data_IF_188496846217
#
_entry.id   IF_188496846217
#
_cell.length_a   1.000
_cell.length_b   1.000
_cell.length_c   1.000
_cell.angle_alpha   90.00
_cell.angle_beta   90.00
_cell.angle_gamma   90.00
#
_symmetry.space_group_name_H-M   'P 1'
#
loop_
_entity.id
_entity.type
_entity.pdbx_description
1 polymer ?
#
# COMPACT_ATOMS: atom_id res chain seq x y z
N UNK A 1 -27.84 -2.77 -9.74
CA UNK A 1 -28.11 -1.83 -8.67
C UNK A 1 -26.47 -1.05 -8.66
N UNK A 2 -26.83 -0.34 -7.94
CA UNK A 2 -25.80 0.97 -8.05
C UNK A 2 -24.24 0.25 -7.56
N UNK A 3 -23.53 0.27 -7.61
CA UNK A 3 -22.18 0.19 -7.32
C UNK A 3 -20.72 1.25 -7.63
N UNK A 4 -19.74 1.22 -7.07
CA UNK A 4 -18.51 1.64 -7.42
C UNK A 4 -17.78 1.10 -8.71
N UNK A 5 -17.31 1.24 -9.40
CA UNK A 5 -16.61 0.65 -10.45
C UNK A 5 -14.83 0.68 -9.99
N UNK A 6 -14.66 1.87 -9.12
CA UNK A 6 -13.34 2.19 -8.79
C UNK A 6 -13.32 2.53 -7.04
N UNK A 7 -12.51 2.08 -6.44
CA UNK A 7 -12.42 2.79 -5.18
C UNK A 7 -10.53 3.10 -4.91
N UNK A 8 -10.42 4.41 -4.41
CA UNK A 8 -8.56 4.80 -4.31
C UNK A 8 -8.80 4.89 -2.76
N UNK A 9 -8.27 3.92 -1.94
CA UNK A 9 -8.10 4.05 -0.65
C UNK A 9 -6.54 4.88 -0.57
N UNK A 10 -6.27 5.57 1.11
CA UNK A 10 -4.97 6.43 0.65
C UNK A 10 -5.17 6.67 2.35
N UNK A 11 -3.46 6.12 2.65
CA UNK A 11 -3.25 5.73 3.95
C UNK A 11 -2.29 7.16 4.17
N UNK A 12 -1.98 8.51 4.79
CA UNK A 12 -0.92 8.96 5.05
C UNK A 12 -0.05 9.27 6.29
N UNK A 13 0.85 8.84 5.84
CA UNK A 13 2.03 8.18 6.72
C UNK A 13 2.84 9.68 6.95
N UNK A 14 2.94 10.25 7.87
CA UNK A 14 3.38 11.54 8.57
C UNK A 14 3.96 11.66 9.77
N UNK A 15 5.29 12.66 9.34
CA UNK A 15 6.81 12.66 10.17
C UNK A 15 6.99 11.19 10.25
N UNK A 16 7.18 10.30 9.95
CA UNK A 16 8.17 9.04 9.98
C UNK A 16 9.43 9.34 9.20
N UNK A 17 10.39 9.30 8.96
CA UNK A 17 11.39 9.55 8.77
C UNK A 17 12.04 9.08 7.23
N UNK A 18 12.42 9.42 6.12
CA UNK A 18 11.99 8.92 4.63
C UNK A 18 12.70 7.72 4.37
N UNK A 19 13.68 8.14 5.21
CA UNK A 19 14.67 6.32 4.97
C UNK A 19 14.17 5.11 5.56
N UNK A 20 13.23 5.89 6.35
CA UNK A 20 11.88 4.35 6.94
C UNK A 20 11.01 4.10 6.68
N UNK A 21 10.65 4.96 5.84
CA UNK A 21 8.97 4.58 4.75
C UNK A 21 9.65 3.97 3.47
N UNK A 22 10.54 4.41 2.82
CA UNK A 22 11.50 3.78 1.85
C UNK A 22 11.69 2.56 1.58
N UNK A 23 12.40 1.46 2.76
CA UNK A 23 12.60 0.39 2.99
C UNK A 23 11.24 -0.56 2.66
N UNK A 24 10.05 -0.11 3.17
CA UNK A 24 8.67 -1.02 2.70
C UNK A 24 8.65 -1.24 1.40
N UNK A 25 8.21 -2.52 1.00
CA UNK A 25 7.55 -3.02 0.23
C UNK A 25 6.07 -4.28 0.36
N UNK A 26 5.58 -3.91 -1.09
CA UNK A 26 4.10 -4.98 -0.89
C UNK A 26 5.21 -5.99 -1.50
N UNK A 27 4.89 -7.49 -0.60
CA UNK A 27 5.73 -8.86 -1.12
C UNK A 27 4.99 -9.73 -2.09
N UNK A 28 3.28 -9.20 -2.55
CA UNK A 28 3.00 -9.75 -3.10
C UNK A 28 3.74 -10.36 -4.69
N UNK A 29 3.32 -11.58 -5.24
CA UNK A 29 3.50 -11.88 -6.61
C UNK A 29 3.06 -10.56 -7.75
N UNK A 30 3.38 -9.53 -7.99
CA UNK A 30 2.96 -8.15 -8.70
C UNK A 30 4.45 -7.49 -9.23
N UNK A 31 4.35 -6.95 -10.06
CA UNK A 31 5.21 -6.62 -10.71
C UNK A 31 5.83 -5.04 -9.90
N UNK A 32 6.90 -4.98 -9.74
CA UNK A 32 6.97 -3.58 -8.69
C UNK A 32 7.71 -2.34 -9.77
N UNK A 33 7.57 -1.91 -9.70
CA UNK A 33 8.29 -0.39 -10.55
C UNK A 33 8.50 0.95 -9.59
N UNK A 34 9.74 0.91 -8.94
CA UNK A 34 10.46 1.94 -8.55
C UNK A 34 10.39 3.17 -9.80
N UNK A 35 10.21 4.66 -9.00
CA UNK A 35 11.11 6.07 -10.00
C UNK A 35 11.64 6.75 -8.91
N UNK A 36 12.78 7.19 -9.35
CA UNK A 36 13.62 7.97 -8.06
C UNK A 36 13.62 9.35 -8.97
N UNK A 37 13.93 10.13 -7.88
CA UNK A 37 14.24 11.24 -8.10
C UNK A 37 16.14 11.53 -8.40
N UNK A 38 16.32 12.77 -9.39
CA UNK A 38 17.71 13.62 -9.82
C UNK A 38 18.55 12.81 -8.48
N UNK A 39 18.05 13.43 -7.27
CA UNK A 39 19.18 12.94 -6.48
C UNK A 39 19.29 11.42 -5.98
N UNK A 40 18.77 10.18 -6.59
CA UNK A 40 18.41 8.62 -6.35
C UNK A 40 17.75 8.49 -5.49
N UNK A 41 16.78 9.30 -4.54
CA UNK A 41 15.83 9.17 -3.73
C UNK A 41 14.81 8.51 -4.13
N UNK A 42 13.99 7.31 -3.60
CA UNK A 42 13.35 6.90 -4.57
C UNK A 42 11.70 7.96 -3.81
N UNK A 43 10.97 8.53 -5.37
CA UNK A 43 10.08 9.44 -5.13
C UNK A 43 9.07 8.73 -4.71
N UNK A 44 8.55 7.74 -6.13
CA UNK A 44 7.23 6.70 -6.06
C UNK A 44 7.74 5.20 -5.86
N UNK A 45 6.75 4.29 -5.63
CA UNK A 45 6.59 2.56 -6.07
C UNK A 45 5.45 2.44 -6.69
N UNK A 46 5.48 1.21 -7.67
CA UNK A 46 3.96 0.76 -7.90
C UNK A 46 4.16 -0.61 -7.64
N UNK A 47 2.98 -1.09 -7.07
CA UNK A 47 2.77 -2.79 -7.12
C UNK A 47 1.64 -3.07 -8.26
N UNK A 48 1.88 -3.74 -9.21
CA UNK A 48 0.90 -4.19 -10.17
C UNK A 48 0.83 -3.13 -11.06
N UNK A 49 -0.39 -3.76 -12.08
CA UNK A 49 -0.31 -2.81 -13.38
C UNK A 49 -1.30 -2.04 -13.34
N UNK A 50 -1.43 -0.66 -13.85
CA UNK A 50 -2.20 0.57 -13.72
C UNK A 50 -3.87 -0.02 -14.28
N UNK A 51 -3.92 -0.87 -14.98
CA UNK A 51 -5.26 -1.58 -15.23
C UNK A 51 -5.57 -2.83 -14.60
N UNK A 52 -4.63 -3.34 -13.92
CA UNK A 52 -5.18 -4.33 -12.97
C UNK A 52 -6.47 -3.86 -11.82
N UNK A 53 -7.37 -5.06 -11.50
CA UNK A 53 -8.06 -4.70 -10.64
C UNK A 53 -7.55 -4.23 -9.10
N UNK A 54 -6.02 -4.09 -8.94
CA UNK A 54 -5.29 -3.20 -7.40
C UNK A 54 -4.18 -3.48 -8.26
N UNK A 55 -3.64 -1.92 -7.86
CA UNK A 55 -2.99 -1.67 -7.96
C UNK A 55 -2.51 -0.54 -6.56
N UNK A 56 -1.27 -1.29 -5.76
CA UNK A 56 -0.54 -0.32 -5.00
C UNK A 56 0.89 0.78 -5.13
N UNK A 57 0.19 1.88 -4.55
CA UNK A 57 1.18 2.85 -4.68
C UNK A 57 1.55 3.78 -3.37
N UNK A 58 3.30 3.65 -3.31
CA UNK A 58 3.53 4.58 -2.09
C UNK A 58 4.49 5.72 -2.82
N UNK A 59 4.34 6.91 -2.29
CA UNK A 59 4.76 7.67 -3.00
C UNK A 59 5.03 9.18 -2.18
N UNK A 60 6.22 9.92 -1.89
CA UNK A 60 6.09 11.05 -1.15
C UNK A 60 4.97 12.16 -1.61
N UNK A 61 4.19 12.48 -0.67
CA UNK A 61 3.44 13.10 -1.20
C UNK A 61 3.38 14.52 -0.81
N UNK A 62 4.59 14.59 -0.13
CA UNK A 62 4.51 15.91 0.46
C UNK A 62 5.53 16.43 -0.92
N UNK A 63 6.22 15.98 -1.07
CA UNK A 63 7.19 16.45 -2.72
C UNK A 63 6.21 16.28 -3.71
N UNK A 64 5.23 15.77 -3.92
CA UNK A 64 4.23 15.48 -4.80
C UNK A 64 3.17 17.00 -4.79
N UNK A 65 2.80 17.31 -3.87
CA UNK A 65 2.33 18.37 -3.32
C UNK A 65 2.82 19.42 -3.47
N UNK A 66 3.97 19.89 -2.99
CA UNK A 66 5.22 21.45 -3.63
C UNK A 66 5.53 21.35 -4.89
N UNK A 67 5.43 20.11 -5.65
CA UNK A 67 5.71 19.95 -6.98
C UNK A 67 4.29 20.78 -7.83
N UNK A 68 2.55 20.45 -7.03
CA UNK A 68 2.06 21.04 -7.78
C UNK A 68 1.45 22.52 -7.24
N UNK A 69 2.88 22.99 -5.97
CA UNK A 69 2.42 24.43 -5.92
C UNK A 69 1.22 24.61 -4.94
N UNK A 70 1.25 23.53 -4.28
CA UNK A 70 0.48 23.34 -3.09
C UNK A 70 1.25 24.06 -1.85
N UNK A 71 0.44 24.66 -0.65
CA UNK A 71 1.23 24.87 0.65
C UNK A 71 1.01 23.57 1.07
N UNK A 72 2.49 23.07 1.77
CA UNK A 72 2.57 22.05 2.65
C UNK A 72 2.61 22.49 4.17
N UNK A 73 1.94 22.20 5.22
CA UNK A 73 2.19 23.17 6.46
C UNK A 73 3.74 22.73 7.10
N UNK A 74 4.45 23.98 7.70
CA UNK A 74 5.72 24.00 7.78
C UNK A 74 6.14 22.33 8.74
N UNK A 75 5.36 22.08 9.84
CA UNK A 75 5.57 21.31 10.49
C UNK A 75 5.22 19.75 10.27
N UNK A 76 5.35 19.80 8.89
CA UNK A 76 5.20 18.64 8.15
C UNK A 76 6.29 18.31 7.58
N UNK A 77 7.07 17.40 8.68
CA UNK A 77 9.02 16.95 8.28
C UNK A 77 8.71 16.21 6.95
N UNK A 78 8.25 15.10 7.13
CA UNK A 78 7.63 14.31 5.76
C UNK A 78 6.42 13.73 5.83
N UNK A 79 6.18 13.12 4.18
CA UNK A 79 4.68 12.85 4.18
C UNK A 79 4.73 11.89 3.22
N UNK A 80 4.07 10.72 3.58
CA UNK A 80 4.40 9.60 2.61
C UNK A 80 2.78 9.07 2.05
N UNK A 81 2.30 8.66 1.02
CA UNK A 81 0.92 8.07 0.90
C UNK A 81 1.54 6.40 0.19
N UNK A 82 0.13 6.07 0.95
CA UNK A 82 0.25 4.72 0.79
C UNK A 82 -1.37 4.43 0.20
N UNK A 83 -1.04 4.38 -1.38
CA UNK A 83 -2.53 4.55 -2.21
C UNK A 83 -3.07 3.15 -2.70
N UNK A 84 -4.01 2.40 -2.11
CA UNK A 84 -4.39 1.36 -2.64
C UNK A 84 -5.56 1.68 -3.67
N UNK A 85 -5.41 1.66 -5.36
CA UNK A 85 -6.33 1.56 -6.20
C UNK A 85 -6.93 0.18 -6.61
N UNK A 86 -8.59 0.34 -6.24
CA UNK A 86 -9.37 -0.92 -6.59
C UNK A 86 -9.98 -0.72 -7.75
N UNK A 87 -10.46 -1.82 -8.22
CA UNK A 87 -11.34 -1.33 -9.70
C UNK A 87 -12.57 -2.83 -9.47
N UNK A 88 -13.60 -2.33 -10.15
CA UNK A 88 -14.53 -3.85 -10.54
C UNK A 88 -14.73 -4.07 -9.18
N UNK A 89 -15.18 -5.99 -9.00
CA UNK A 89 -15.28 -6.41 -8.11
C UNK A 89 -14.25 -5.67 -6.55
N UNK A 90 -13.31 -5.75 -6.88
CA UNK A 90 -11.99 -4.99 -5.62
C UNK A 90 -12.81 -4.22 -5.13
N UNK A 91 -13.42 -3.43 -5.97
CA UNK A 91 -13.83 -1.84 -5.62
C UNK A 91 -15.07 -1.88 -4.66
N UNK A 92 -15.96 -2.92 -4.56
CA UNK A 92 -16.70 -3.43 -3.70
C UNK A 92 -16.01 -3.79 -2.54
N UNK A 93 -15.36 -4.97 -2.92
CA UNK A 93 -14.49 -5.32 -1.52
C UNK A 93 -13.67 -4.42 -1.19
N UNK A 94 -13.45 -3.71 -0.87
CA UNK A 94 -12.25 -2.50 -0.58
C UNK A 94 -11.93 -2.68 0.79
N UNK A 95 -12.99 -3.07 1.77
CA UNK A 95 -12.64 -3.38 3.34
C UNK A 95 -11.63 -4.34 3.19
N UNK A 96 -11.95 -5.28 2.62
CA UNK A 96 -11.05 -6.36 2.38
C UNK A 96 -9.45 -6.69 2.28
N UNK A 97 -9.46 -5.89 1.18
CA UNK A 97 -8.35 -5.84 -0.28
C UNK A 97 -7.71 -4.90 1.08
N UNK A 98 -8.05 -3.90 1.50
CA UNK A 98 -7.11 -3.04 2.84
C UNK A 98 -6.03 -3.98 3.49
N UNK A 99 -6.69 -4.74 4.20
CA UNK A 99 -6.31 -5.96 5.46
C UNK A 99 -5.49 -6.63 4.14
N UNK A 100 -5.49 -6.74 2.77
CA UNK A 100 -4.96 -8.06 2.22
C UNK A 100 -3.38 -7.19 1.99
N UNK A 101 -3.76 -5.63 1.44
CA UNK A 101 -2.54 -5.19 0.95
C UNK A 101 -1.75 -4.74 2.60
N UNK A 102 -1.89 -4.58 3.39
CA UNK A 102 -1.66 -4.47 4.23
C UNK A 102 -0.72 -5.65 5.05
N UNK A 103 -1.29 -6.77 5.28
CA UNK A 103 -0.44 -7.95 5.26
C UNK A 103 0.63 -8.29 4.64
N UNK A 104 0.61 -8.07 3.05
CA UNK A 104 1.45 -7.43 2.42
C UNK A 104 2.45 -6.84 2.51
N UNK A 105 2.12 -5.49 3.17
CA UNK A 105 3.04 -4.25 3.46
C UNK A 105 4.11 -4.45 4.32
N UNK A 106 5.72 -5.13 4.05
CA UNK A 106 6.87 -5.16 5.46
C UNK A 106 7.98 -4.42 4.87
N UNK A 107 8.74 -3.96 6.00
CA UNK A 107 9.34 -3.94 5.62
C UNK A 107 10.76 -5.51 6.01
N UNK A 108 11.76 -5.20 5.41
CA UNK A 108 12.86 -6.30 5.81
C UNK A 108 13.94 -5.83 6.86
N UNK A 109 13.64 -5.27 7.74
CA UNK A 109 14.78 -4.71 8.58
C UNK A 109 14.52 -5.25 10.17
N UNK A 110 12.79 -5.64 10.32
CA UNK A 110 12.36 -5.91 11.38
C UNK A 110 12.23 -7.70 11.43
N UNK A 111 13.01 -8.42 10.78
CA UNK A 111 12.73 -9.72 10.23
C UNK A 111 12.82 -10.95 12.06
N UNK A 112 12.39 -11.88 12.69
CA UNK A 112 11.72 -12.73 13.11
C UNK A 112 13.62 -13.08 14.16
N UNK A 113 13.48 -12.68 15.40
CA UNK A 113 15.11 -12.72 15.82
C UNK A 113 15.49 -14.06 15.44
N UNK A 114 14.43 -15.10 15.38
CA UNK A 114 15.00 -16.29 15.08
C UNK A 114 15.15 -17.12 13.85
N UNK A 115 15.74 -15.63 12.39
CA UNK A 115 15.79 -16.03 11.51
C UNK A 115 17.09 -15.69 11.56
N UNK A 116 17.49 -17.12 10.41
CA UNK A 116 18.72 -17.48 10.38
C UNK A 116 19.39 -16.09 9.21
N UNK A 117 21.12 -16.15 9.70
CA UNK A 117 21.71 -15.03 8.64
C UNK A 117 21.90 -14.93 7.31
N UNK A 118 21.05 -16.54 7.06
CA UNK A 118 21.52 -17.18 5.59
C UNK A 118 20.51 -16.70 5.34
N UNK A 119 19.32 -16.30 5.94
CA UNK A 119 17.91 -15.91 4.99
C UNK A 119 17.74 -14.36 5.30
N UNK A 120 18.37 -13.76 6.39
CA UNK A 120 18.79 -12.54 6.29
C UNK A 120 19.25 -11.87 5.51
N UNK A 121 20.58 -12.34 4.85
CA UNK A 121 21.50 -12.19 3.55
C UNK A 121 20.48 -11.79 2.30
N UNK A 122 19.42 -13.27 2.20
CA UNK A 122 18.96 -13.49 1.16
C UNK A 122 17.32 -12.61 1.02
N UNK A 123 16.73 -12.03 1.91
CA UNK A 123 15.90 -10.88 1.70
C UNK A 123 16.73 -9.35 1.66
N UNK A 124 18.06 -9.41 2.25
CA UNK A 124 18.01 -8.10 1.88
C UNK A 124 19.07 -8.06 0.48
N UNK A 125 19.38 -9.43 -0.16
CA UNK A 125 19.56 -9.40 -1.58
C UNK A 125 18.33 -9.38 -2.37
N UNK A 126 17.39 -9.39 -1.82
CA UNK A 126 15.94 -9.75 -2.95
C UNK A 126 15.03 -8.03 -3.06
N UNK A 127 15.86 -7.57 -1.67
CA UNK A 127 15.05 -6.47 -1.75
C UNK A 127 15.87 -4.97 -1.80
N UNK A 128 16.77 -5.38 -2.24
CA UNK A 128 18.20 -4.38 -2.50
C UNK A 128 17.68 -4.39 -4.52
N UNK A 129 18.15 -6.14 -4.88
CA UNK A 129 18.51 -6.22 -6.33
C UNK A 129 16.78 -6.58 -6.78
N UNK A 130 16.19 -6.10 -6.57
CA UNK A 130 14.36 -6.76 -7.08
C UNK A 130 14.51 -7.67 -7.88
N UNK A 131 15.55 -7.51 -9.19
CA UNK A 131 15.54 -8.33 -10.26
C UNK A 131 16.13 -9.89 -9.66
N UNK A 132 16.35 -10.39 -8.51
CA UNK A 132 16.99 -11.45 -8.23
C UNK A 132 15.88 -12.33 -7.74
N UNK A 133 14.30 -11.78 -7.36
CA UNK A 133 13.24 -12.86 -7.53
C UNK A 133 12.83 -13.10 -8.73
N UNK A 134 13.07 -12.69 -10.12
CA UNK A 134 13.10 -13.34 -11.27
C UNK A 134 14.10 -14.96 -11.39
N UNK A 135 14.93 -14.66 -10.75
CA UNK A 135 16.10 -15.27 -10.79
C UNK A 135 16.32 -16.85 -9.50
N UNK A 136 15.32 -16.99 -8.77
CA UNK A 136 14.82 -18.17 -7.48
C UNK A 136 14.10 -18.63 -8.18
N UNK A 137 14.23 -19.68 -7.57
CA UNK A 137 13.04 -21.02 -7.82
C UNK A 137 11.62 -20.25 -7.44
N UNK A 138 10.55 -21.04 -7.21
CA UNK A 138 9.16 -20.40 -7.18
C UNK A 138 9.04 -21.05 -5.87
N UNK A 139 9.84 -21.89 -5.12
CA UNK A 139 9.24 -22.34 -3.59
C UNK A 139 10.27 -21.30 -2.84
N UNK A 140 11.18 -21.47 -2.94
CA UNK A 140 12.50 -20.25 -2.61
C UNK A 140 11.50 -19.07 -2.28
N UNK A 141 10.94 -18.81 -3.81
CA UNK A 141 9.60 -16.84 -3.65
C UNK A 141 9.09 -17.04 -2.66
N UNK A 142 7.94 -18.22 -2.39
CA UNK A 142 7.31 -18.29 -1.45
C UNK A 142 7.72 -18.53 -0.14
N UNK A 143 8.83 -19.49 0.14
CA UNK A 143 9.65 -19.16 1.78
C UNK A 143 9.50 -17.39 1.82
N UNK A 144 10.50 -17.29 0.92
CA UNK A 144 11.17 -15.51 1.56
C UNK A 144 9.74 -14.87 1.59
N UNK A 145 8.54 -14.91 0.79
CA UNK A 145 7.21 -13.54 0.98
C UNK A 145 6.72 -13.98 2.35
N UNK A 146 6.92 -15.73 2.67
CA UNK A 146 5.58 -16.04 3.96
C UNK A 146 6.57 -15.31 4.97
N UNK A 147 7.96 -15.29 4.87
CA UNK A 147 9.07 -14.67 6.15
C UNK A 147 8.60 -13.44 6.15
N UNK A 148 8.40 -12.43 4.90
CA UNK A 148 8.17 -11.24 4.93
C UNK A 148 6.95 -10.53 5.23
N UNK A 149 5.81 -11.45 5.04
CA UNK A 149 4.73 -11.29 5.41
C UNK A 149 3.89 -12.02 6.68
N UNK A 150 4.58 -12.59 7.37
CA UNK A 150 4.66 -13.05 9.35
C UNK A 150 5.15 -11.65 9.49
N UNK A 151 6.17 -11.36 9.18
CA UNK A 151 6.90 -9.88 9.52
C UNK A 151 6.14 -8.65 9.61
N UNK A 152 5.35 -8.26 8.27
CA UNK A 152 4.22 -7.47 8.62
C UNK A 152 3.12 -7.44 9.86
N UNK A 153 2.96 -8.49 10.34
CA UNK A 153 1.84 -9.43 11.24
C UNK A 153 2.74 -8.29 12.68
N UNK A 154 3.76 -8.23 12.59
CA UNK A 154 4.38 -7.58 13.74
C UNK A 154 5.52 -6.32 14.05
N UNK A 155 4.84 -5.85 12.71
CA UNK A 155 5.27 -4.55 12.32
C UNK A 155 4.71 -3.36 12.97
N UNK A 156 5.05 -2.63 13.45
CA UNK A 156 4.80 -1.17 14.21
C UNK A 156 4.23 -0.41 13.45
N UNK A 157 4.48 -0.24 11.96
CA UNK A 157 3.76 1.26 11.35
C UNK A 157 3.00 0.61 10.82
N UNK A 158 2.62 -0.64 10.39
CA UNK A 158 1.69 -1.87 9.51
C UNK A 158 1.01 -1.77 10.39
N UNK A 159 0.48 -2.06 12.15
CA UNK A 159 -0.24 -2.40 12.81
C UNK A 159 -0.80 -1.06 13.11
N UNK A 160 -0.55 0.17 13.31
CA UNK A 160 -0.77 1.22 13.59
C UNK A 160 -1.78 1.72 11.70
N UNK A 161 -1.37 1.61 10.84
CA UNK A 161 -2.04 1.45 9.07
C UNK A 161 -3.42 0.62 9.66
N UNK A 162 -3.45 -0.46 10.06
CA UNK A 162 -4.59 -0.84 10.39
C UNK A 162 -5.37 -0.99 11.24
N UNK A 163 -4.92 -0.59 12.43
CA UNK A 163 -5.58 0.04 13.56
C UNK A 163 -6.49 1.58 12.99
N UNK A 164 -5.80 2.02 12.44
CA UNK A 164 -6.29 3.32 11.60
C UNK A 164 -7.31 3.63 10.63
N UNK A 165 -7.32 2.11 10.08
CA UNK A 165 -8.15 2.13 9.25
C UNK A 165 -9.02 1.40 10.10
N UNK A 166 -8.82 0.42 10.77
CA UNK A 166 -10.24 0.06 11.40
C UNK A 166 -11.45 1.18 11.86
N UNK A 167 -10.68 1.75 12.79
CA UNK A 167 -11.62 2.85 13.46
C UNK A 167 -12.00 3.74 12.22
N UNK A 168 -11.80 3.87 11.51
CA UNK A 168 -12.23 4.56 10.08
C UNK A 168 -12.74 3.97 9.35
N UNK A 169 -13.30 2.89 9.28
CA UNK A 169 -13.82 1.92 7.94
C UNK A 169 -15.53 1.66 8.41
N UNK A 170 -15.81 2.11 9.37
CA UNK A 170 -17.31 2.07 9.43
C UNK A 170 -17.80 3.72 8.97
N UNK A 171 -16.93 4.74 9.53
CA UNK A 171 -17.83 6.39 8.83
C UNK A 171 -17.21 5.89 7.61
N UNK A 172 -16.09 5.73 6.79
CA UNK A 172 -15.87 5.62 5.49
C UNK A 172 -17.28 4.71 4.57
N UNK A 173 -17.55 3.54 5.15
CA UNK A 173 -18.60 2.86 4.82
C UNK A 173 -19.98 3.28 4.88
N UNK A 174 -20.19 4.45 5.83
CA UNK A 174 -21.53 5.12 5.91
C UNK A 174 -21.81 6.20 4.72
N UNK A 175 -20.41 7.05 4.78
CA UNK A 175 -20.25 7.85 3.09
C UNK A 175 -20.75 7.06 2.19
N UNK A 176 -19.65 5.94 1.97
CA UNK A 176 -19.83 5.27 0.49
C UNK A 176 -21.46 4.76 0.83
N UNK A 177 -21.92 4.21 1.74
CA UNK A 177 -23.27 3.73 1.32
C UNK A 177 -24.47 5.25 1.07
N UNK A 178 -24.14 6.15 1.82
CA UNK A 178 -24.93 7.24 1.84
C UNK A 178 -24.94 8.02 -0.06
N UNK A 179 -23.79 7.71 -0.44
CA UNK A 179 -23.35 8.31 -2.15
C UNK A 179 -24.10 7.22 -2.96
N UNK A 180 -24.76 5.58 -2.47
CA UNK A 180 -25.07 5.02 -3.21
C UNK A 180 -26.45 4.92 -2.98
N UNK A 181 -27.09 4.97 -2.07
CA UNK A 181 -28.44 5.97 -2.19
C UNK A 181 -28.76 7.11 -2.75
N UNK A 182 -27.72 8.04 -2.92
CA UNK A 182 -28.54 9.09 -3.08
C UNK A 182 -27.68 9.11 -5.04
N UNK A 183 -27.39 8.27 -5.32
CA UNK A 183 -27.24 7.38 -6.60
C UNK A 183 -28.82 6.64 -7.23
N UNK A 184 -29.23 6.09 -6.44
CA UNK A 184 -30.19 5.06 -6.46
C UNK A 184 -31.65 5.38 -6.92
N UNK A 185 -31.62 6.75 -8.00
CA UNK A 185 -33.08 7.68 -8.44
C UNK A 185 -34.00 6.91 -9.15
N UNK A 186 -33.65 5.45 -9.29
CA UNK A 186 -34.57 4.71 -9.91
C UNK A 186 -35.94 4.12 -8.45
N UNK A 187 -36.64 5.14 -8.37
CA UNK A 187 -37.99 5.17 -8.10
C UNK A 187 -38.74 6.41 -7.43
N UNK A 188 -38.68 7.48 -7.36
CA UNK A 188 -39.86 8.32 -7.79
C UNK A 188 -39.96 9.05 -9.09
N UNK A 189 -39.79 8.51 -10.03
CA UNK A 189 -41.09 8.66 -11.04
C UNK A 189 -42.15 7.98 -10.97
N UNK A 190 -42.94 8.35 -10.39
CA UNK A 190 -44.48 8.56 -10.68
C UNK A 190 -45.61 7.09 -10.90
N UNK A 191 -46.30 6.84 -9.59
CA UNK A 191 -47.79 7.21 -9.17
C UNK A 191 -48.11 6.38 -8.10
#
# INVERSE_FOLDING_TARGET
>A
EPHFSRADIACDIIDVPDEFITQYRVVDPVSFKPIYGRNGKLETAYWGSRSSERQIRMYNKKLEQEKKRKIVPKEIVSWWRLELQLRRGKATDWHAMVYESLDSFASPHYLPADTSVADKMMITALTTEHDYWGQINRKTKYKYRNLLKQESQNDELTNHLRETFAESADDLKKELDTWLLGLDVTEEEEK
#
